data_IF_904092195705
#
_entry.id   IF_904092195705
#
_cell.length_a   1.000
_cell.length_b   1.000
_cell.length_c   1.000
_cell.angle_alpha   90.00
_cell.angle_beta   90.00
_cell.angle_gamma   90.00
#
_symmetry.space_group_name_H-M   'P 1'
#
loop_
_entity.id
_entity.type
_entity.pdbx_description
1 polymer ?
#
# COMPACT_ATOMS: atom_id res chain seq x y z
N UNK A 1 4.05 -26.74 9.61
CA UNK A 1 4.15 -28.01 11.21
C UNK A 1 4.93 -28.68 10.28
N UNK A 2 6.52 -28.96 10.27
CA UNK A 2 7.19 -29.89 9.97
C UNK A 2 7.71 -30.68 11.59
N UNK A 3 7.79 -32.36 11.33
CA UNK A 3 8.75 -33.16 12.25
C UNK A 3 10.28 -32.96 12.07
N UNK A 4 10.76 -32.32 13.30
CA UNK A 4 11.72 -32.33 13.65
C UNK A 4 12.78 -33.95 13.34
N UNK A 5 11.55 -34.36 14.06
CA UNK A 5 12.40 -35.90 14.71
C UNK A 5 11.37 -36.99 15.19
N UNK A 6 11.47 -38.01 15.11
CA UNK A 6 10.50 -39.36 15.35
C UNK A 6 10.27 -38.97 16.95
N UNK A 7 8.87 -39.17 17.38
CA UNK A 7 8.35 -39.12 18.32
C UNK A 7 6.59 -39.19 18.36
N UNK A 8 6.22 -39.29 19.92
CA UNK A 8 4.87 -39.43 20.20
C UNK A 8 4.08 -38.60 19.92
N UNK A 9 3.58 -38.42 18.38
CA UNK A 9 2.84 -37.30 18.16
C UNK A 9 1.24 -37.16 18.00
N UNK A 10 0.73 -36.11 19.44
CA UNK A 10 -0.26 -36.07 19.81
C UNK A 10 -1.38 -34.79 19.15
N UNK A 11 -1.83 -34.71 18.06
CA UNK A 11 -2.44 -33.82 18.00
C UNK A 11 -2.46 -32.36 18.60
N UNK A 12 -2.33 -31.58 18.65
CA UNK A 12 -2.55 -30.31 19.99
C UNK A 12 -3.68 -29.46 18.74
N UNK A 13 -4.69 -28.84 19.62
CA UNK A 13 -5.57 -27.99 19.30
C UNK A 13 -4.33 -26.81 19.44
N UNK A 14 -4.10 -26.29 18.05
CA UNK A 14 -3.57 -24.98 17.78
C UNK A 14 -4.47 -23.92 18.02
N UNK A 15 -3.81 -23.33 19.28
CA UNK A 15 -4.69 -22.12 19.52
C UNK A 15 -4.89 -21.32 18.45
N UNK A 16 -6.01 -20.69 18.19
CA UNK A 16 -5.95 -19.61 17.21
C UNK A 16 -5.71 -18.51 17.84
N UNK A 17 -4.58 -17.74 17.36
CA UNK A 17 -4.56 -15.88 17.88
C UNK A 17 -5.50 -15.02 17.65
N UNK A 18 -6.17 -14.58 18.53
CA UNK A 18 -6.47 -13.35 18.37
C UNK A 18 -5.70 -12.25 17.41
N UNK A 19 -6.23 -11.90 16.36
CA UNK A 19 -5.21 -10.58 15.73
C UNK A 19 -6.00 -9.39 16.01
N UNK A 20 -5.15 -8.06 15.56
CA UNK A 20 -5.52 -7.20 15.37
C UNK A 20 -5.08 -6.68 14.26
N UNK A 21 -5.08 -5.59 13.80
CA UNK A 21 -4.66 -4.93 12.98
C UNK A 21 -4.86 -3.16 13.06
N UNK A 22 -3.78 -2.50 12.67
CA UNK A 22 -3.89 -1.26 13.00
C UNK A 22 -3.68 -0.41 11.50
N UNK A 23 -4.18 0.23 10.85
CA UNK A 23 -4.79 0.69 9.35
C UNK A 23 -5.53 -0.14 8.27
N UNK A 24 -6.47 0.56 7.55
CA UNK A 24 -7.12 0.09 6.92
C UNK A 24 -6.46 0.19 5.07
N UNK A 25 -5.71 0.56 4.80
CA UNK A 25 -5.37 0.80 3.57
C UNK A 25 -5.22 -0.37 3.23
N UNK A 26 -4.64 -0.46 1.57
CA UNK A 26 -4.35 -1.63 0.96
C UNK A 26 -3.51 -2.93 1.78
N UNK A 27 -2.57 -2.29 2.26
CA UNK A 27 -2.01 -3.60 3.41
C UNK A 27 -2.31 -3.80 4.54
N UNK A 28 -3.43 -2.93 5.33
CA UNK A 28 -4.26 -3.65 5.90
C UNK A 28 -5.51 -4.81 5.82
N UNK A 29 -6.11 -4.29 4.23
CA UNK A 29 -7.40 -5.29 3.38
C UNK A 29 -6.46 -6.15 2.93
N UNK A 30 -5.23 -6.42 2.56
CA UNK A 30 -4.67 -7.54 2.14
C UNK A 30 -4.27 -8.72 3.49
N UNK A 31 -4.16 -7.70 4.71
CA UNK A 31 -3.70 -8.66 6.04
C UNK A 31 -4.95 -9.32 6.46
N UNK A 32 -6.08 -8.69 5.92
CA UNK A 32 -7.46 -9.19 6.67
C UNK A 32 -7.65 -9.93 5.85
N UNK A 33 -7.58 -9.58 4.24
CA UNK A 33 -7.68 -10.85 3.20
C UNK A 33 -7.06 -12.40 3.32
N UNK A 34 -5.51 -12.22 3.81
CA UNK A 34 -5.03 -13.12 4.55
C UNK A 34 -5.32 -14.08 5.41
N UNK A 35 -5.64 -13.33 6.35
CA UNK A 35 -6.52 -13.84 7.71
C UNK A 35 -7.68 -14.73 7.68
N UNK A 36 -8.81 -13.96 6.70
CA UNK A 36 -9.55 -15.03 6.31
C UNK A 36 -9.66 -16.18 5.72
N UNK A 37 -8.51 -16.16 4.72
CA UNK A 37 -8.22 -17.37 4.34
C UNK A 37 -7.91 -18.31 4.87
N UNK A 38 -7.30 -18.14 6.45
CA UNK A 38 -7.13 -19.12 7.23
C UNK A 38 -8.38 -19.21 8.73
N UNK A 39 -9.51 -18.67 7.90
CA UNK A 39 -10.42 -18.40 9.22
C UNK A 39 -9.57 -17.33 10.05
N UNK A 40 -9.71 -16.66 10.34
CA UNK A 40 -9.12 -15.72 11.13
C UNK A 40 -9.62 -14.63 11.07
N UNK A 41 -10.83 -14.14 11.77
CA UNK A 41 -11.01 -12.67 11.78
C UNK A 41 -10.81 -11.54 12.83
N UNK A 42 -9.87 -10.36 12.16
CA UNK A 42 -9.21 -9.52 12.59
C UNK A 42 -10.06 -8.61 13.15
N UNK A 43 -9.92 -8.03 14.42
CA UNK A 43 -10.07 -6.67 14.54
C UNK A 43 -9.04 -5.74 13.93
N UNK A 44 -10.02 -4.65 12.90
CA UNK A 44 -9.54 -3.81 12.22
C UNK A 44 -9.87 -2.49 12.48
N UNK A 45 -8.43 -2.12 13.17
CA UNK A 45 -8.69 -0.42 13.73
C UNK A 45 -8.10 1.26 12.33
N UNK A 46 -8.74 1.50 11.93
CA UNK A 46 -8.17 2.77 11.27
C UNK A 46 -8.69 4.38 12.19
N UNK A 47 -7.70 5.31 11.94
CA UNK A 47 -7.85 6.30 11.87
C UNK A 47 -8.67 7.30 10.94
N UNK A 48 -9.75 7.65 11.10
CA UNK A 48 -10.64 8.27 9.93
C UNK A 48 -10.31 9.18 9.30
N UNK A 49 -9.25 10.06 10.14
CA UNK A 49 -8.67 11.33 9.97
C UNK A 49 -7.62 11.42 9.20
N UNK A 50 -6.90 10.12 9.09
CA UNK A 50 -5.67 9.97 8.44
C UNK A 50 -5.97 10.09 7.11
N UNK A 51 -4.96 10.69 6.30
CA UNK A 51 -4.61 11.12 5.01
C UNK A 51 -3.91 9.93 4.68
N UNK A 52 -4.85 8.85 4.83
CA UNK A 52 -3.61 7.09 3.93
C UNK A 52 -3.83 7.84 2.56
N UNK A 53 -2.48 7.08 2.09
CA UNK A 53 -2.07 7.02 0.69
C UNK A 53 -3.35 6.20 0.07
N UNK A 54 -3.65 4.95 0.31
CA UNK A 54 -5.05 4.16 -0.26
C UNK A 54 -6.59 5.22 -0.09
N UNK A 55 -6.95 6.23 0.17
CA UNK A 55 -7.80 6.70 0.04
C UNK A 55 -8.15 7.49 -1.74
N UNK A 56 -6.83 7.37 -2.26
CA UNK A 56 -7.12 7.55 -3.49
C UNK A 56 -8.19 6.80 -4.21
N UNK A 57 -9.29 6.97 -5.12
CA UNK A 57 -10.32 6.69 -6.04
C UNK A 57 -9.58 5.09 -6.23
N UNK A 58 -8.55 5.33 -6.90
CA UNK A 58 -7.84 3.85 -8.06
C UNK A 58 -6.92 3.78 -7.13
N UNK A 59 -5.89 2.72 -7.54
CA UNK A 59 -4.06 2.85 -7.70
C UNK A 59 -4.11 1.73 -9.04
N UNK A 60 -3.43 1.58 -9.18
CA UNK A 60 -2.54 1.21 -10.46
C UNK A 60 -1.40 0.22 -10.03
N UNK A 61 -1.89 -1.29 -10.23
CA UNK A 61 -1.52 -2.25 -10.32
C UNK A 61 -0.74 -2.95 -11.02
N UNK A 62 0.76 -2.81 -11.47
CA UNK A 62 1.42 -3.57 -12.73
C UNK A 62 2.42 -3.29 -12.21
N UNK A 63 3.69 -4.40 -12.73
CA UNK A 63 5.05 -4.88 -12.18
C UNK A 63 6.33 -3.89 -12.02
N UNK A 64 6.67 -3.29 -11.15
CA UNK A 64 7.84 -2.68 -11.53
C UNK A 64 9.17 -3.65 -12.04
N UNK A 65 9.76 -3.21 -13.05
CA UNK A 65 10.72 -4.07 -14.27
C UNK A 65 12.26 -3.42 -14.18
N UNK A 66 13.13 -4.14 -13.95
CA UNK A 66 14.55 -4.34 -14.01
C UNK A 66 15.11 -4.66 -15.65
N UNK A 67 16.14 -3.99 -15.84
CA UNK A 67 17.07 -4.48 -16.97
C UNK A 67 18.05 -5.45 -16.67
N UNK A 68 17.83 -5.61 -15.62
CA UNK A 68 18.82 -6.46 -15.08
C UNK A 68 17.75 -7.94 -13.74
N UNK A 69 18.58 -8.92 -13.60
CA UNK A 69 17.72 -9.56 -12.04
C UNK A 69 18.29 -8.96 -11.12
N UNK A 70 17.28 -8.84 -10.43
CA UNK A 70 17.12 -7.93 -8.90
C UNK A 70 15.64 -8.42 -7.80
N UNK A 71 16.05 -8.44 -6.96
CA UNK A 71 15.10 -9.12 -6.03
C UNK A 71 13.79 -8.33 -5.69
N UNK A 72 13.85 -6.82 -6.24
CA UNK A 72 12.87 -6.22 -6.06
C UNK A 72 11.80 -6.10 -7.50
N UNK A 73 12.28 -5.97 -8.39
CA UNK A 73 11.68 -6.69 -9.99
C UNK A 73 11.19 -7.98 -9.77
N UNK A 74 12.23 -8.95 -9.08
CA UNK A 74 11.06 -10.46 -8.61
C UNK A 74 10.20 -10.36 -8.11
N UNK A 75 10.14 -9.92 -6.93
CA UNK A 75 9.02 -9.37 -6.01
C UNK A 75 8.01 -8.40 -6.26
N UNK A 76 8.52 -7.55 -7.03
CA UNK A 76 7.21 -6.97 -7.76
C UNK A 76 5.98 -7.90 -9.20
N UNK A 77 7.09 -8.40 -9.75
CA UNK A 77 6.42 -9.76 -10.70
C UNK A 77 5.38 -10.07 -9.63
N UNK A 78 5.87 -10.99 -9.10
CA UNK A 78 4.66 -12.27 -7.78
C UNK A 78 4.20 -11.71 -7.23
N UNK A 79 4.07 -10.11 -6.44
CA UNK A 79 3.34 -9.22 -5.98
C UNK A 79 2.28 -8.76 -6.67
N UNK A 80 2.95 -8.08 -7.95
CA UNK A 80 1.81 -7.97 -9.19
C UNK A 80 0.38 -8.99 -9.42
N UNK A 81 1.29 -10.44 -9.84
CA UNK A 81 0.57 -11.82 -10.01
C UNK A 81 -0.50 -11.93 -8.81
N UNK A 82 0.01 -11.99 -7.60
CA UNK A 82 -0.97 -12.08 -6.50
C UNK A 82 -1.94 -11.05 -6.51
N UNK A 83 -1.47 -10.14 -6.69
CA UNK A 83 -2.58 -9.01 -6.49
C UNK A 83 -3.78 -9.31 -7.30
N UNK A 84 -3.58 -9.05 -8.70
CA UNK A 84 -4.18 -9.71 -9.60
C UNK A 84 -5.36 -10.85 -9.22
N UNK A 85 -5.03 -11.59 -8.89
CA UNK A 85 -5.82 -12.83 -8.60
C UNK A 85 -6.35 -13.34 -7.16
N UNK A 86 -6.01 -12.56 -6.34
CA UNK A 86 -6.44 -13.04 -4.23
C UNK A 86 -6.51 -11.37 -3.70
N UNK A 87 -6.30 -10.20 -4.06
CA UNK A 87 -6.64 -8.87 -4.07
C UNK A 87 -8.57 -8.80 -4.50
N UNK A 88 -9.15 -8.69 -3.19
CA UNK A 88 -10.70 -7.95 -3.59
C UNK A 88 -10.78 -6.27 -4.15
N UNK A 89 -11.82 -5.84 -5.31
CA UNK A 89 -11.64 -4.96 -5.72
C UNK A 89 -10.62 -4.68 -7.14
N UNK A 90 -9.91 -5.96 -7.43
CA UNK A 90 -8.99 -6.11 -8.47
C UNK A 90 -10.06 -5.63 -9.68
N UNK A 91 -10.13 -5.17 -10.30
CA UNK A 91 -9.88 -5.37 -11.83
C UNK A 91 -8.82 -5.65 -13.19
N UNK A 92 -8.95 -6.69 -13.34
CA UNK A 92 -7.67 -7.33 -14.48
C UNK A 92 -8.01 -6.17 -16.07
N UNK A 93 -7.11 -5.47 -16.24
CA UNK A 93 -6.86 -4.72 -17.28
C UNK A 93 -5.60 -4.55 -17.66
N UNK A 94 -5.24 -4.42 -19.27
CA UNK A 94 -3.96 -4.20 -19.96
C UNK A 94 -3.46 -2.87 -19.32
N UNK A 95 -2.54 -2.25 -19.07
CA UNK A 95 -2.21 -1.10 -18.67
C UNK A 95 -0.97 -0.57 -19.88
N UNK A 96 -1.34 0.55 -20.72
CA UNK A 96 -0.98 1.39 -21.46
C UNK A 96 0.34 2.01 -20.82
N UNK A 97 1.55 1.89 -21.10
CA UNK A 97 2.68 3.54 -21.27
C UNK A 97 3.52 3.61 -22.66
N UNK A 98 2.97 4.93 -21.75
CA UNK A 98 3.81 6.10 -22.99
C UNK A 98 5.02 6.91 -22.24
N UNK A 99 5.99 7.50 -22.96
CA UNK A 99 6.61 8.80 -22.68
C UNK A 99 7.23 9.36 -23.86
N UNK A 100 7.21 10.86 -23.65
CA UNK A 100 7.83 11.70 -24.57
C UNK A 100 9.74 11.64 -24.53
N UNK A 101 9.80 10.76 -23.26
CA UNK A 101 11.49 10.76 -23.20
C UNK A 101 12.18 10.02 -23.96
N UNK A 102 12.77 10.10 -24.35
CA UNK A 102 13.66 9.10 -25.23
C UNK A 102 14.57 8.11 -24.34
N UNK A 103 15.17 8.54 -23.34
CA UNK A 103 15.47 7.49 -22.32
C UNK A 103 15.30 6.72 -21.86
N UNK A 104 13.63 6.92 -21.31
CA UNK A 104 12.67 6.43 -21.09
C UNK A 104 11.96 5.51 -21.93
N UNK A 105 11.64 5.48 -23.04
CA UNK A 105 11.32 4.70 -24.57
C UNK A 105 12.35 3.81 -24.39
N UNK A 106 13.72 4.23 -25.03
CA UNK A 106 14.75 3.39 -24.98
C UNK A 106 14.84 1.89 -23.93
N UNK A 107 14.41 2.33 -22.72
CA UNK A 107 14.70 2.10 -21.45
C UNK A 107 13.62 0.58 -21.60
N UNK A 108 12.29 1.00 -22.28
CA UNK A 108 11.18 0.32 -22.03
C UNK A 108 11.44 -0.72 -23.44
N UNK A 109 11.80 -0.25 -24.30
CA UNK A 109 12.39 -0.73 -25.36
C UNK A 109 13.11 -2.51 -25.19
N UNK A 110 14.25 -2.72 -24.75
CA UNK A 110 15.12 -3.15 -24.01
C UNK A 110 14.43 -4.07 -23.26
N UNK A 111 13.50 -3.60 -22.19
CA UNK A 111 12.54 -4.31 -21.11
C UNK A 111 11.79 -5.36 -21.89
N UNK A 112 10.95 -4.63 -23.11
CA UNK A 112 10.08 -5.79 -24.14
C UNK A 112 10.99 -6.69 -24.41
N UNK A 113 12.30 -6.51 -24.71
CA UNK A 113 12.96 -8.08 -25.41
C UNK A 113 13.55 -8.52 -24.40
N UNK A 114 12.91 -8.65 -22.94
CA UNK A 114 13.43 -9.50 -22.23
C UNK A 114 12.15 -10.26 -21.67
N UNK A 115 10.83 -9.95 -22.26
CA UNK A 115 9.85 -10.66 -21.49
C UNK A 115 9.19 -10.92 -23.24
N UNK A 116 8.26 -12.12 -22.73
CA UNK A 116 7.17 -12.36 -23.82
C UNK A 116 6.11 -11.09 -24.18
N UNK A 117 6.06 -11.36 -25.34
CA UNK A 117 4.61 -10.15 -26.00
C UNK A 117 3.85 -10.49 -25.01
N UNK A 118 3.35 -11.39 -24.87
CA UNK A 118 1.97 -11.27 -23.60
C UNK A 118 2.13 -11.07 -22.06
N UNK A 119 2.89 -10.71 -21.73
CA UNK A 119 3.78 -9.95 -21.05
C UNK A 119 3.85 -8.92 -21.11
N UNK A 120 4.30 -8.60 -21.80
CA UNK A 120 5.08 -6.90 -22.04
C UNK A 120 5.21 -6.39 -23.46
N UNK A 121 4.74 -6.24 -24.20
CA UNK A 121 4.62 -5.78 -25.65
C UNK A 121 4.98 -4.51 -26.04
N UNK A 122 5.73 -4.02 -26.84
CA UNK A 122 5.90 -3.19 -27.45
C UNK A 122 5.50 -3.02 -28.90
N UNK A 123 4.96 -1.91 -29.25
CA UNK A 123 3.77 -1.50 -30.48
C UNK A 123 4.66 -0.12 -30.80
N UNK A 124 5.23 0.52 -31.95
CA UNK A 124 6.08 1.56 -32.25
C UNK A 124 6.26 2.20 -30.45
N UNK A 125 5.84 3.43 -29.96
CA UNK A 125 6.60 4.28 -29.22
C UNK A 125 5.43 3.98 -27.62
N UNK A 126 4.73 2.58 -27.81
CA UNK A 126 3.90 2.34 -26.52
C UNK A 126 4.10 1.01 -26.35
N UNK A 127 4.11 0.63 -25.17
CA UNK A 127 4.31 -0.50 -24.30
C UNK A 127 2.95 -0.96 -23.72
N UNK A 128 2.40 -2.51 -23.23
CA UNK A 128 1.06 -2.87 -22.83
C UNK A 128 1.83 -3.52 -21.98
N UNK A 129 1.10 -3.38 -20.82
CA UNK A 129 1.56 -4.48 -20.08
C UNK A 129 0.36 -5.56 -19.70
N UNK A 130 0.37 -6.09 -20.09
CA UNK A 130 -0.46 -7.62 -20.45
C UNK A 130 -1.83 -8.04 -19.14
N UNK A 131 -0.75 -8.08 -18.00
CA UNK A 131 -0.55 -8.38 -16.65
C UNK A 131 -0.65 -7.31 -15.37
N UNK A 132 -2.15 -6.63 -15.93
CA UNK A 132 -2.14 -5.04 -15.21
C UNK A 132 -3.25 -4.97 -14.90
N UNK A 133 -3.94 -3.88 -13.56
CA UNK A 133 -5.45 -4.22 -13.22
C UNK A 133 -5.27 -2.54 -12.33
N UNK A 134 -6.40 -2.52 -12.15
CA UNK A 134 -6.82 -1.07 -11.49
C UNK A 134 -7.59 -1.68 -9.49
N UNK A 135 -7.08 -1.25 -8.73
CA UNK A 135 -7.74 -1.62 -7.25
C UNK A 135 -8.32 -0.47 -6.67
N UNK A 136 -9.35 -0.61 -6.36
CA UNK A 136 -10.73 0.31 -6.18
C UNK A 136 -10.76 0.07 -4.27
N UNK A 137 -10.13 0.79 -3.35
CA UNK A 137 -10.33 0.59 -2.13
C UNK A 137 -12.16 0.13 -1.89
N UNK A 138 -12.28 -1.16 -1.27
CA UNK A 138 -13.52 -1.65 -0.42
C UNK A 138 -13.35 -1.18 0.91
N UNK A 139 -13.86 -0.97 1.91
CA UNK A 139 -14.43 -0.46 3.27
C UNK A 139 -14.49 -2.29 4.04
N UNK A 140 -12.87 -2.76 4.53
CA UNK A 140 -13.09 -3.61 5.21
C UNK A 140 -14.50 -4.23 6.12
N UNK A 141 -15.37 -5.72 5.67
CA UNK A 141 -15.74 -5.58 7.07
C UNK A 141 -15.58 -5.57 8.75
N UNK A 142 -16.17 -5.27 9.67
CA UNK A 142 -16.00 -4.96 11.16
C UNK A 142 -15.03 -3.88 11.14
N UNK A 143 -14.71 -2.55 10.07
CA UNK A 143 -13.56 -1.53 10.51
C UNK A 143 -14.31 -0.76 11.80
N UNK A 144 -13.33 -0.29 12.25
CA UNK A 144 -12.87 0.37 13.50
C UNK A 144 -13.13 1.55 13.21
N UNK A 145 -13.94 2.94 13.25
CA UNK A 145 -12.69 4.25 13.26
C UNK A 145 -12.38 4.76 14.70
N UNK A 146 -11.19 4.44 14.50
CA UNK A 146 -10.66 4.39 16.18
C UNK A 146 -8.68 5.04 15.76
N UNK A 147 -8.44 5.94 16.37
CA UNK A 147 -7.07 6.17 16.31
C UNK A 147 -6.62 5.76 17.53
N UNK A 148 -5.46 4.60 17.00
CA UNK A 148 -4.63 4.10 18.14
C UNK A 148 -3.90 4.65 18.24
N UNK A 149 -3.18 5.46 19.56
CA UNK A 149 -1.96 5.97 19.87
C UNK A 149 -0.95 5.59 20.57
N UNK A 150 -1.02 4.17 21.32
CA UNK A 150 -0.50 3.62 22.02
C UNK A 150 -0.93 2.40 22.17
N UNK A 151 0.54 1.35 21.93
CA UNK A 151 0.20 -0.31 22.51
C UNK A 151 1.00 -0.45 23.63
N UNK A 152 0.39 -1.37 24.33
CA UNK A 152 1.30 -2.26 25.79
C UNK A 152 0.51 -3.08 25.83
N UNK A 153 1.60 -3.91 26.25
CA UNK A 153 1.40 -5.72 26.78
C UNK A 153 0.73 -5.70 27.92
N UNK A 154 0.11 -6.45 28.02
CA UNK A 154 -1.26 -6.60 29.29
C UNK A 154 -1.39 -8.46 29.24
N UNK A 155 -1.02 -8.73 30.39
CA UNK A 155 -1.54 -10.36 30.49
C UNK A 155 -1.08 -11.64 29.10
N UNK A 156 -0.05 -10.94 28.02
CA UNK A 156 -0.06 -11.93 26.73
C UNK A 156 -0.58 -11.46 25.79
N UNK A 157 -0.70 -10.49 25.87
CA UNK A 157 -1.87 -9.98 24.52
C UNK A 157 -0.93 -8.09 24.75
N UNK A 158 -1.26 -7.32 23.49
CA UNK A 158 -1.11 -6.53 23.09
C UNK A 158 -2.80 -5.60 23.32
N UNK A 159 -2.29 -4.66 24.12
CA UNK A 159 -3.88 -3.88 24.01
C UNK A 159 -3.78 -2.47 23.84
N UNK A 160 -4.21 -1.89 22.81
CA UNK A 160 -4.62 -0.74 22.26
C UNK A 160 -5.40 0.35 22.66
N UNK A 161 -4.48 1.82 23.00
CA UNK A 161 -5.29 2.83 23.25
C UNK A 161 -5.48 4.07 22.72
N UNK A 162 -6.42 4.81 22.96
CA UNK A 162 -6.35 6.46 22.24
C UNK A 162 -5.57 7.09 23.20
N UNK A 163 -5.56 8.61 22.74
CA UNK A 163 -4.73 9.56 23.60
C UNK A 163 -5.51 10.01 24.77
N UNK A 164 -6.57 9.72 24.76
CA UNK A 164 -7.20 9.94 26.31
C UNK A 164 -6.97 8.74 27.28
N UNK A 165 -6.60 7.89 26.91
CA UNK A 165 -6.02 6.27 27.43
C UNK A 165 -7.26 5.19 27.85
N UNK A 166 -7.86 5.47 26.94
CA UNK A 166 -9.57 4.35 27.29
C UNK A 166 -8.73 3.22 26.50
N UNK A 167 -9.06 2.29 27.08
CA UNK A 167 -8.83 0.92 25.68
C UNK A 167 -9.73 0.68 24.82
N UNK A 168 -8.76 0.56 23.57
CA UNK A 168 -9.76 0.46 22.47
C UNK A 168 -10.14 -1.28 22.30
N UNK A 169 -8.58 -2.01 21.84
CA UNK A 169 -8.39 -3.53 21.75
C UNK A 169 -7.98 -3.94 22.22
N UNK A 170 -7.53 -5.28 22.65
CA UNK A 170 -6.73 -6.51 22.90
C UNK A 170 -6.63 -7.38 22.10
N UNK A 171 -5.52 -8.54 21.48
CA UNK A 171 -5.38 -9.34 21.05
C UNK A 171 -4.05 -10.10 20.91
N UNK A 172 -3.94 -11.11 20.92
CA UNK A 172 -2.38 -12.07 21.44
C UNK A 172 -1.50 -11.54 20.18
N UNK A 173 -1.69 -11.21 18.62
CA UNK A 173 -0.62 -10.62 17.84
C UNK A 173 -1.55 -8.84 17.14
N UNK A 174 -0.75 -8.36 16.73
CA UNK A 174 -0.76 -7.06 16.85
C UNK A 174 0.23 -6.72 15.09
N UNK A 175 -0.82 -6.53 14.29
CA UNK A 175 -0.60 -6.29 12.61
C UNK A 175 0.18 -4.84 12.37
N UNK A 176 0.72 -3.86 12.10
CA UNK A 176 0.91 -2.90 12.30
C UNK A 176 1.18 -2.48 10.26
N UNK A 177 0.12 -2.11 9.99
CA UNK A 177 -0.11 -1.39 8.46
C UNK A 177 -0.50 0.04 8.28
N UNK A 178 -0.38 0.79 9.44
CA UNK A 178 -0.97 2.36 9.49
C UNK A 178 -0.22 3.19 8.78
N UNK A 179 0.48 2.98 7.41
CA UNK A 179 0.91 3.90 6.85
C UNK A 179 1.61 5.21 7.41
N UNK A 180 1.49 6.75 6.81
CA UNK A 180 2.04 7.24 7.81
C UNK A 180 2.05 7.69 9.16
N UNK A 181 0.80 6.66 9.81
CA UNK A 181 0.56 6.60 11.33
C UNK A 181 2.11 5.88 11.75
N UNK A 182 2.60 4.85 11.21
CA UNK A 182 4.25 4.37 11.59
C UNK A 182 4.79 5.52 12.12
N UNK A 183 4.76 6.56 11.80
CA UNK A 183 5.98 7.58 12.64
C UNK A 183 5.35 8.37 14.24
N UNK A 184 4.21 7.25 14.72
CA UNK A 184 3.67 7.91 15.62
C UNK A 184 3.90 6.86 16.04
N UNK A 185 3.50 5.29 16.18
CA UNK A 185 3.62 4.56 16.42
C UNK A 185 5.21 3.43 16.55
N UNK A 186 5.95 3.79 15.78
CA UNK A 186 7.06 2.81 15.64
C UNK A 186 7.96 4.31 15.53
N UNK A 187 9.50 3.54 15.78
CA UNK A 187 10.67 4.65 15.97
C UNK A 187 11.77 4.31 14.48
N UNK A 188 10.97 3.29 13.56
CA UNK A 188 11.22 3.41 12.27
C UNK A 188 11.67 4.38 11.32
N UNK A 189 12.95 4.33 10.85
CA UNK A 189 13.26 5.27 9.86
C UNK A 189 12.65 5.38 8.69
N UNK A 190 11.76 5.81 8.60
CA UNK A 190 10.25 6.19 7.37
C UNK A 190 10.56 7.60 7.12
N UNK A 191 10.46 7.66 5.23
CA UNK A 191 10.39 8.86 4.92
C UNK A 191 8.63 9.01 3.92
N UNK A 192 8.15 10.34 4.36
CA UNK A 192 6.87 10.79 3.80
C UNK A 192 7.46 10.88 2.22
N UNK A 193 6.21 10.96 1.26
CA UNK A 193 6.53 11.33 0.31
C UNK A 193 4.93 11.53 0.10
N UNK A 194 4.52 13.09 -0.03
CA UNK A 194 3.49 13.58 -0.60
C UNK A 194 3.23 13.33 -1.97
N UNK A 195 2.06 13.10 -2.57
CA UNK A 195 1.40 13.21 -3.48
C UNK A 195 0.11 13.56 -4.00
N UNK A 196 -0.46 14.30 -5.03
CA UNK A 196 -2.00 14.76 -5.61
C UNK A 196 -2.41 14.11 -6.74
N UNK A 197 -3.49 13.57 -6.74
CA UNK A 197 -4.44 13.54 -8.03
C UNK A 197 -5.05 14.04 -8.15
N UNK A 198 -5.89 14.35 -9.04
CA UNK A 198 -7.36 14.74 -9.30
C UNK A 198 -8.36 14.11 -10.11
N UNK A 199 -9.43 14.28 -9.99
CA UNK A 199 -10.54 13.77 -10.66
C UNK A 199 -10.70 14.62 -11.62
N UNK A 200 -11.46 14.17 -12.84
CA UNK A 200 -11.55 15.10 -13.56
C UNK A 200 -12.77 14.07 -15.09
N UNK A 201 -13.55 15.06 -15.38
CA UNK A 201 -14.55 14.83 -16.08
C UNK A 201 -14.30 14.72 -17.51
N UNK A 202 -14.28 14.14 -18.61
CA UNK A 202 -13.33 14.46 -19.95
C UNK A 202 -15.37 13.88 -20.89
N UNK A 203 -15.44 14.84 -22.08
CA UNK A 203 -16.37 13.92 -23.49
C UNK A 203 -15.39 13.65 -24.12
N UNK A 204 -14.08 13.58 -24.20
CA UNK A 204 -13.96 13.11 -25.52
C UNK A 204 -13.05 11.80 -24.83
N UNK A 205 -13.03 10.88 -25.14
CA UNK A 205 -12.49 9.22 -25.39
C UNK A 205 -10.85 9.50 -24.91
N UNK A 206 -10.69 9.25 -23.60
CA UNK A 206 -9.23 9.25 -23.01
C UNK A 206 -8.99 7.77 -22.71
N UNK A 207 -7.40 7.60 -22.89
CA UNK A 207 -6.81 6.78 -22.62
C UNK A 207 -7.60 5.58 -21.25
N UNK A 208 -8.03 5.18 -21.55
CA UNK A 208 -8.70 4.14 -20.28
C UNK A 208 -7.58 3.56 -19.19
N UNK A 209 -6.26 3.41 -19.80
CA UNK A 209 -5.36 2.74 -18.44
C UNK A 209 -4.02 3.92 -19.19
N UNK A 210 -3.51 4.64 -18.20
CA UNK A 210 -2.42 5.05 -18.96
C UNK A 210 -1.50 4.99 -17.87
N UNK A 211 0.10 5.51 -17.96
CA UNK A 211 1.19 5.44 -16.98
C UNK A 211 2.45 5.80 -18.22
N UNK A 212 3.20 6.16 -17.34
CA UNK A 212 4.58 6.86 -17.99
C UNK A 212 5.04 8.04 -17.15
N UNK A 213 4.89 9.28 -18.27
CA UNK A 213 4.71 10.43 -17.98
C UNK A 213 3.33 10.99 -16.84
N UNK A 214 2.32 10.71 -17.31
CA UNK A 214 1.03 10.71 -16.32
C UNK A 214 0.81 10.05 -16.57
N UNK A 215 -0.10 9.35 -15.32
CA UNK A 215 -1.42 8.44 -14.92
C UNK A 215 -2.72 9.11 -15.13
N UNK A 216 -3.48 8.10 -15.81
CA UNK A 216 -4.66 7.96 -16.34
C UNK A 216 -5.45 6.83 -15.98
N UNK A 217 -6.43 6.82 -15.22
CA UNK A 217 -7.38 6.22 -14.86
C UNK A 217 -8.43 5.55 -14.95
N UNK A 218 -9.40 5.01 -15.76
CA UNK A 218 -10.65 5.54 -15.92
C UNK A 218 -11.23 4.96 -14.29
N UNK A 219 -12.61 5.58 -14.17
CA UNK A 219 -12.99 5.25 -13.01
C UNK A 219 -14.46 4.82 -13.18
N UNK A 220 -15.77 5.83 -13.87
CA UNK A 220 -16.60 4.65 -14.58
C UNK A 220 -16.74 6.32 -15.39
N UNK A 221 -17.60 5.65 -16.59
CA UNK A 221 -18.67 6.95 -17.20
C UNK A 221 -17.60 7.48 -18.03
N UNK A 222 -17.49 9.48 -17.79
CA UNK A 222 -17.00 10.15 -17.97
C UNK A 222 -15.63 10.88 -17.27
N UNK A 223 -15.69 10.05 -15.91
CA UNK A 223 -14.75 9.84 -14.84
C UNK A 223 -13.64 9.63 -14.66
N UNK A 224 -12.43 10.38 -14.42
CA UNK A 224 -11.05 10.17 -14.80
C UNK A 224 -9.92 10.16 -13.67
N UNK A 225 -9.53 9.63 -12.79
CA UNK A 225 -8.38 9.71 -12.08
C UNK A 225 -7.23 10.35 -12.94
N UNK A 226 -6.50 11.21 -12.70
CA UNK A 226 -5.52 11.70 -13.15
C UNK A 226 -3.98 12.32 -12.52
N UNK A 227 -3.13 11.35 -11.87
CA UNK A 227 -1.52 11.72 -10.99
C UNK A 227 -0.41 11.13 -11.72
N UNK A 228 0.47 11.16 -10.58
CA UNK A 228 0.47 11.95 -9.63
C UNK A 228 1.43 12.86 -9.02
N UNK A 229 1.58 14.00 -8.34
CA UNK A 229 2.45 14.56 -8.01
C UNK A 229 3.60 14.18 -7.05
N UNK A 230 4.92 14.41 -6.64
CA UNK A 230 5.93 13.72 -6.13
C UNK A 230 6.52 15.32 -4.96
N UNK A 231 6.72 14.69 -3.61
CA UNK A 231 7.34 15.81 -2.96
C UNK A 231 7.91 15.03 -1.66
N UNK A 232 9.22 14.68 -1.79
CA UNK A 232 10.03 14.26 -0.66
C UNK A 232 9.84 14.80 0.42
N UNK A 233 9.71 14.12 1.77
CA UNK A 233 9.69 14.50 3.16
C UNK A 233 8.66 15.70 3.47
N UNK A 234 7.57 15.70 2.91
CA UNK A 234 6.62 16.58 2.75
C UNK A 234 5.61 15.55 3.88
N UNK A 235 4.82 16.25 4.70
CA UNK A 235 3.92 15.74 5.80
C UNK A 235 2.47 16.40 5.72
N UNK A 236 2.39 17.39 4.51
CA UNK A 236 1.60 18.26 4.04
C UNK A 236 0.40 17.49 3.75
N UNK A 237 -0.84 17.10 4.13
CA UNK A 237 -1.78 16.30 3.43
C UNK A 237 -2.92 16.62 2.87
N UNK A 238 -2.68 18.50 2.93
CA UNK A 238 -4.07 19.12 2.10
C UNK A 238 -3.72 19.17 0.69
N UNK A 239 -4.36 19.54 0.20
CA UNK A 239 -4.46 19.65 -1.54
C UNK A 239 -4.02 21.54 -1.94
N UNK A 240 -2.84 21.17 -2.86
CA UNK A 240 -2.57 22.85 -3.35
C UNK A 240 -2.89 22.46 -4.46
N UNK A 241 -3.39 23.77 -4.78
CA UNK A 241 -3.90 24.41 -6.36
C UNK A 241 -2.68 24.40 -7.47
N UNK A 242 -1.69 24.84 -7.18
CA UNK A 242 -0.09 24.60 -7.93
C UNK A 242 -0.03 23.32 -8.44
N UNK A 243 -0.18 22.50 -6.94
CA UNK A 243 -0.52 20.98 -7.48
C UNK A 243 -1.55 20.76 -8.72
N UNK A 244 -2.80 20.77 -8.85
CA UNK A 244 -3.70 21.05 -9.54
C UNK A 244 -3.87 21.24 -10.95
N UNK A 245 -2.88 22.61 -11.09
CA UNK A 245 -2.42 23.00 -12.14
C UNK A 245 -1.66 22.72 -12.74
N UNK A 246 -0.63 22.08 -12.52
CA UNK A 246 0.19 21.06 -12.94
C UNK A 246 0.02 19.78 -13.35
N UNK A 247 -0.72 19.07 -12.75
CA UNK A 247 -1.91 18.16 -13.35
C UNK A 247 -2.86 18.55 -14.41
N UNK A 248 -2.97 19.32 -14.66
CA UNK A 248 -4.36 20.20 -15.56
C UNK A 248 -3.40 19.98 -16.86
N UNK A 249 -1.94 20.97 -16.52
CA UNK A 249 -1.26 21.11 -17.63
C UNK A 249 -0.77 20.35 -18.56
N UNK A 250 -0.10 18.84 -17.50
CA UNK A 250 1.00 17.77 -17.64
C UNK A 250 -0.08 17.27 -18.73
N UNK A 251 -1.54 16.95 -18.37
CA UNK A 251 -2.40 16.47 -19.12
C UNK A 251 -3.07 16.92 -20.22
N UNK A 252 -2.97 18.01 -20.33
CA UNK A 252 -2.87 18.56 -21.58
C UNK A 252 -2.54 18.66 -22.65
N UNK A 253 -0.78 18.72 -22.28
CA UNK A 253 -0.07 18.35 -22.87
C UNK A 253 0.32 16.87 -23.08
N UNK A 254 -0.14 16.10 -22.64
CA UNK A 254 0.02 14.65 -22.92
C UNK A 254 -1.13 14.41 -24.07
N UNK A 255 -2.70 15.01 -23.89
CA UNK A 255 -3.66 14.30 -25.08
C UNK A 255 -3.69 15.64 -25.88
N UNK A 256 -3.06 16.76 -26.19
CA UNK A 256 -2.70 18.04 -27.01
C UNK A 256 -4.37 18.43 -26.76
N UNK A 257 -5.07 18.75 -25.84
CA UNK A 257 -6.26 19.14 -25.64
C UNK A 257 -6.62 19.98 -24.27
N UNK A 258 -7.66 20.72 -24.05
CA UNK A 258 -7.76 20.82 -22.47
C UNK A 258 -9.30 20.81 -22.10
N UNK A 259 -10.20 20.14 -23.20
CA UNK A 259 -11.82 19.88 -22.78
C UNK A 259 -11.73 18.93 -21.97
N UNK A 260 -11.73 18.71 -19.75
CA UNK A 260 -11.53 18.49 -19.18
C UNK A 260 -12.11 19.16 -18.48
N UNK A 261 -13.44 18.68 -17.13
CA UNK A 261 -13.67 19.45 -16.15
C UNK A 261 -13.03 18.96 -14.51
N UNK A 262 -12.08 19.71 -14.22
CA UNK A 262 -12.04 19.16 -12.64
C UNK A 262 -13.45 18.68 -11.80
N UNK A 263 -13.08 18.02 -11.20
CA UNK A 263 -14.27 17.24 -10.09
C UNK A 263 -13.93 17.69 -9.20
N UNK A 264 -12.41 16.96 -8.42
CA UNK A 264 -11.69 17.01 -7.56
C UNK A 264 -10.21 17.03 -7.14
N UNK A 265 -9.72 17.25 -6.26
CA UNK A 265 -8.48 16.74 -5.65
C UNK A 265 -8.14 15.93 -4.79
N UNK A 266 -7.12 14.75 -4.58
CA UNK A 266 -7.02 14.05 -3.59
C UNK A 266 -5.37 14.14 -3.71
N UNK A 267 -4.86 14.74 -1.96
CA UNK A 267 -3.71 14.55 -1.53
C UNK A 267 -3.65 13.43 -0.62
N UNK A 268 -2.35 12.50 -0.69
CA UNK A 268 -2.24 11.40 0.39
C UNK A 268 -0.32 11.43 0.61
N UNK A 269 -0.19 10.99 1.55
CA UNK A 269 0.99 10.66 2.35
C UNK A 269 1.67 9.63 2.18
N UNK A 270 2.78 8.51 1.09
CA UNK A 270 3.29 7.48 1.32
C UNK A 270 4.52 7.38 2.20
N UNK A 271 4.33 6.43 2.40
CA UNK A 271 5.25 6.12 3.88
C UNK A 271 6.22 4.93 3.32
N UNK A 272 7.86 5.22 3.67
CA UNK A 272 8.66 4.57 2.58
C UNK A 272 10.16 4.52 3.62
N UNK A 273 10.54 3.41 3.78
CA UNK A 273 12.21 3.13 3.74
C UNK A 273 13.08 3.95 2.77
N UNK A 274 14.09 4.54 3.31
CA UNK A 274 15.01 5.01 2.88
C UNK A 274 15.72 4.55 1.51
N UNK A 275 15.80 3.14 1.55
CA UNK A 275 16.22 2.41 0.83
C UNK A 275 15.09 2.14 0.10
N UNK A 276 13.69 2.29 0.12
CA UNK A 276 12.71 1.75 -0.67
C UNK A 276 12.48 0.36 -0.88
N UNK A 277 13.44 -0.56 0.04
CA UNK A 277 12.67 -1.84 0.24
C UNK A 277 11.02 -2.35 0.97
N UNK A 278 10.39 -3.20 0.29
CA UNK A 278 9.19 -3.48 1.25
C UNK A 278 9.68 -3.62 2.71
N UNK A 279 9.29 -3.08 3.72
CA UNK A 279 9.54 -3.99 5.31
C UNK A 279 8.09 -4.75 5.39
N UNK A 280 8.20 -5.86 5.37
CA UNK A 280 7.74 -6.94 6.23
C UNK A 280 7.81 -7.56 7.61
N UNK A 281 8.13 -7.88 8.26
CA UNK A 281 8.24 -9.31 9.02
C UNK A 281 7.91 -8.49 10.93
N UNK A 282 8.65 -8.89 11.96
CA UNK A 282 8.59 -8.72 13.02
C UNK A 282 9.39 -7.63 13.31
N UNK A 283 8.63 -6.66 14.16
CA UNK A 283 8.89 -5.45 14.44
C UNK A 283 10.02 -5.80 15.43
N UNK A 284 11.21 -4.87 15.49
CA UNK A 284 11.86 -4.91 16.61
C UNK A 284 11.76 -4.27 18.09
N UNK A 285 11.89 -4.73 18.91
CA UNK A 285 11.30 -4.28 20.37
C UNK A 285 11.43 -3.01 20.84
N UNK A 286 13.02 -2.76 20.57
CA UNK A 286 13.39 -1.41 20.45
C UNK A 286 12.31 0.38 19.61
N UNK A 287 11.77 -0.47 18.83
CA UNK A 287 11.47 0.17 17.75
C UNK A 287 10.06 0.55 17.65
N UNK A 288 9.41 0.27 18.78
CA UNK A 288 8.09 1.04 19.52
C UNK A 288 8.46 2.09 20.11
N UNK A 289 7.17 2.74 20.07
CA UNK A 289 7.72 4.35 20.95
C UNK A 289 6.77 4.29 21.85
N UNK A 290 6.28 3.73 22.37
CA UNK A 290 5.51 3.19 23.76
C UNK A 290 5.43 2.30 24.44
N UNK A 291 6.71 1.29 23.94
CA UNK A 291 6.76 -0.05 24.76
C UNK A 291 7.37 0.27 26.05
N UNK A 292 6.95 0.83 26.91
CA UNK A 292 7.58 0.64 28.58
C UNK A 292 7.58 -0.63 28.78
N UNK A 293 8.34 -1.31 28.35
CA UNK A 293 9.03 -2.57 28.83
C UNK A 293 8.69 -3.01 30.54
N UNK A 294 7.50 -3.22 31.30
CA UNK A 294 7.43 -3.81 32.09
C UNK A 294 8.33 -5.28 32.17
N UNK A 295 9.63 -4.80 32.39
CA UNK A 295 10.89 -6.01 33.12
C UNK A 295 10.17 -6.81 34.56
N UNK A 296 9.03 -7.26 34.04
CA UNK A 296 8.93 -8.24 35.83
C UNK A 296 8.67 -9.77 35.21
N UNK A 297 10.02 -10.70 35.70
CA UNK A 297 10.03 -11.54 36.60
C UNK A 297 11.27 -11.91 36.57
N UNK A 298 11.74 -11.90 38.19
CA UNK A 298 13.30 -11.55 38.22
C UNK A 298 14.51 -13.29 38.24
N UNK A 299 15.42 -12.41 38.59
CA UNK A 299 16.08 -13.60 39.10
C UNK A 299 16.92 -12.92 40.02
N UNK A 300 15.91 -13.29 41.32
CA UNK A 300 17.11 -13.29 42.52
C UNK A 300 17.91 -14.16 42.60
N UNK A 301 19.32 -13.94 42.93
CA UNK A 301 20.22 -14.64 42.98
C UNK A 301 20.37 -14.30 45.05
N UNK A 302 19.87 -15.31 45.62
CA UNK A 302 19.91 -15.28 46.99
C UNK A 302 21.75 -15.67 46.92
N UNK A 303 22.32 -15.39 47.71
CA UNK A 303 23.47 -15.81 48.17
C UNK A 303 23.89 -16.64 49.21
N UNK A 304 24.06 -18.18 49.21
CA UNK A 304 24.49 -19.13 49.78
C UNK A 304 25.56 -20.18 48.95
#
# INVERSE_FOLDING_TARGET
>A
MFAEAPGDWRGQRLRRPSVQIIGAGIAGQSLAGSLNRFDIQPIILADPNHPGASSQPALNIYPQLSLQRDRLSEFSIAGCYFALHNQEGVQRRPLRWRSATPAKIQRMQRLSQLFPDDYLEQIDNEVTYHQAGIWQSLSPAGLQDAKVCELRPSKGQMRLYDAAGHALSQADVTLLAAGAGMHTLTSLALKNVRGQSIRIQSKHALPEFLTGDINITHLDGHDFLVGSTYELGSNDSQTRLLDTDRLISDLAQTLQHRDFTLTSAHAGIRTTFSDRVIGAGLLPTDALTTAIMDQGVGQHLEPM
#
